data_IF_088488748979
#
_entry.id   IF_088488748979
#
_cell.length_a   1.000
_cell.length_b   1.000
_cell.length_c   1.000
_cell.angle_alpha   90.00
_cell.angle_beta   90.00
_cell.angle_gamma   90.00
#
_symmetry.space_group_name_H-M   'P 1'
#
loop_
_entity.id
_entity.type
_entity.pdbx_description
1 polymer ?
#
# COMPACT_ATOMS: atom_id res chain seq x y z
N UNK A 1 -6.07 -5.80 -19.36
CA UNK A 1 -7.04 -4.66 -19.15
C UNK A 1 -6.75 -3.79 -17.91
N UNK A 2 -7.30 -2.63 -17.10
CA UNK A 2 -7.31 -1.89 -16.10
C UNK A 2 -7.50 -2.14 -14.90
N UNK A 3 -7.36 -2.40 -13.84
CA UNK A 3 -8.56 -2.57 -12.60
C UNK A 3 -8.73 -1.62 -12.15
N UNK A 4 -9.82 -1.43 -11.99
CA UNK A 4 -10.58 -0.11 -11.13
C UNK A 4 -11.02 -0.37 -9.64
N UNK A 5 -10.10 0.41 -8.92
CA UNK A 5 -10.38 0.35 -7.44
C UNK A 5 -11.02 1.71 -7.09
N UNK A 6 -12.24 1.60 -6.65
CA UNK A 6 -12.86 2.69 -6.39
C UNK A 6 -12.79 2.88 -4.76
N UNK A 7 -11.88 3.72 -3.85
CA UNK A 7 -12.20 4.37 -2.86
C UNK A 7 -12.98 5.60 -2.16
N UNK A 8 -13.41 5.28 -1.27
CA UNK A 8 -13.85 6.34 -0.12
C UNK A 8 -13.33 6.53 1.10
N UNK A 9 -13.19 7.81 1.48
CA UNK A 9 -12.46 8.12 2.54
C UNK A 9 -13.85 8.84 3.50
N UNK A 10 -15.17 8.60 3.88
CA UNK A 10 -16.46 8.73 3.98
C UNK A 10 -16.13 8.60 5.29
N UNK A 11 -15.44 8.17 6.25
CA UNK A 11 -15.58 7.89 7.67
C UNK A 11 -14.95 9.28 8.29
N UNK A 12 -14.01 9.30 7.79
CA UNK A 12 -13.00 10.80 8.13
C UNK A 12 -13.43 11.92 7.71
N UNK A 13 -14.51 11.95 6.58
CA UNK A 13 -15.27 13.50 6.28
C UNK A 13 -15.96 13.53 7.55
N UNK A 14 -15.54 15.47 7.49
CA UNK A 14 -16.20 16.04 8.27
C UNK A 14 -16.84 16.99 7.67
N UNK A 15 -16.60 17.93 6.43
CA UNK A 15 -16.97 18.66 5.28
C UNK A 15 -17.76 18.22 4.51
N UNK A 16 -18.30 18.71 3.28
CA UNK A 16 -18.88 18.86 2.29
C UNK A 16 -18.60 19.89 1.48
N UNK A 17 -18.11 20.45 0.64
CA UNK A 17 -18.41 21.59 -0.61
C UNK A 17 -19.57 21.75 -1.13
N UNK A 18 -20.17 20.79 -1.69
CA UNK A 18 -21.67 21.11 -1.82
C UNK A 18 -22.77 19.41 -1.52
N UNK A 19 -23.96 20.50 -1.72
CA UNK A 19 -24.79 19.94 -1.66
C UNK A 19 -25.91 19.03 -3.12
N UNK A 20 -25.16 19.28 -4.03
CA UNK A 20 -25.95 18.70 -5.16
C UNK A 20 -26.09 17.46 -5.06
N UNK A 21 -25.82 16.67 -5.14
CA UNK A 21 -25.65 15.30 -4.99
C UNK A 21 -27.08 14.97 -3.79
N UNK A 22 -28.10 14.41 -4.10
CA UNK A 22 -29.34 14.12 -2.93
C UNK A 22 -28.61 13.00 -2.20
N UNK A 23 -27.88 12.27 -2.48
CA UNK A 23 -27.73 11.01 -1.84
C UNK A 23 -26.47 11.33 -0.57
N UNK A 24 -26.43 12.57 -0.72
CA UNK A 24 -25.05 12.99 0.54
C UNK A 24 -25.86 13.88 1.69
N UNK A 25 -27.58 13.95 1.22
CA UNK A 25 -28.21 15.04 2.03
C UNK A 25 -28.94 14.71 3.09
N UNK A 26 -29.18 13.26 3.67
CA UNK A 26 -29.02 12.02 4.81
C UNK A 26 -28.41 12.35 5.71
N UNK A 27 -27.04 13.12 5.56
CA UNK A 27 -26.02 12.82 6.12
C UNK A 27 -25.14 14.31 6.20
N UNK A 28 -25.75 15.25 6.35
CA UNK A 28 -25.61 16.48 6.27
C UNK A 28 -26.15 17.13 7.63
N UNK A 29 -25.70 18.09 8.63
CA UNK A 29 -26.28 18.55 9.93
C UNK A 29 -26.77 19.68 9.30
N UNK A 30 -27.58 20.82 10.12
CA UNK A 30 -28.13 21.56 9.52
C UNK A 30 -26.99 23.14 9.69
N UNK A 31 -26.10 22.91 10.54
CA UNK A 31 -24.83 23.41 10.29
C UNK A 31 -23.52 23.97 9.08
N UNK A 32 -23.16 25.28 8.87
CA UNK A 32 -22.16 25.54 8.25
C UNK A 32 -20.80 26.01 8.93
N UNK A 33 -19.94 25.43 7.84
CA UNK A 33 -19.00 26.58 8.82
C UNK A 33 -18.81 28.07 8.26
N UNK A 34 -18.10 29.01 8.66
CA UNK A 34 -17.63 30.06 7.82
C UNK A 34 -17.65 30.36 7.25
N UNK A 35 -16.65 29.51 5.75
CA UNK A 35 -16.86 29.68 5.04
C UNK A 35 -17.30 28.51 3.89
N UNK A 36 -19.11 28.43 4.34
CA UNK A 36 -19.95 28.09 3.89
C UNK A 36 -19.90 26.52 3.41
N UNK A 37 -18.76 25.76 4.19
CA UNK A 37 -19.10 24.23 3.71
C UNK A 37 -20.04 23.83 4.66
N UNK A 38 -20.79 22.52 4.19
CA UNK A 38 -21.73 21.98 5.04
C UNK A 38 -20.64 21.23 5.77
N UNK A 39 -21.24 20.62 6.61
CA UNK A 39 -21.01 19.99 7.92
C UNK A 39 -21.92 18.67 8.11
N UNK A 40 -21.10 17.34 8.39
CA UNK A 40 -21.17 16.14 8.32
C UNK A 40 -21.25 15.59 9.54
N UNK A 41 -22.43 14.85 9.19
CA UNK A 41 -23.11 13.87 10.90
C UNK A 41 -21.69 13.25 11.37
N UNK A 42 -21.03 13.02 12.41
CA UNK A 42 -20.09 12.19 12.58
C UNK A 42 -20.44 11.10 13.46
N UNK A 43 -22.06 10.79 14.21
CA UNK A 43 -22.37 9.50 13.95
C UNK A 43 -23.10 8.80 12.90
N UNK A 44 -23.01 9.05 11.91
CA UNK A 44 -23.23 8.64 10.66
C UNK A 44 -22.29 8.40 9.62
N UNK A 45 -20.77 8.08 9.98
CA UNK A 45 -19.42 8.37 9.30
C UNK A 45 -19.59 7.04 8.47
N UNK A 46 -20.07 5.77 9.04
CA UNK A 46 -19.87 3.91 8.69
C UNK A 46 -20.76 4.51 7.64
N UNK A 47 -22.09 4.65 8.13
CA UNK A 47 -23.16 4.66 6.70
C UNK A 47 -22.94 5.26 5.85
N UNK A 48 -22.48 6.72 5.75
CA UNK A 48 -21.84 7.40 4.49
C UNK A 48 -20.98 6.31 3.46
N UNK A 49 -20.19 6.18 4.19
CA UNK A 49 -19.10 4.97 3.53
C UNK A 49 -19.89 3.65 2.72
N UNK A 50 -20.76 3.42 3.64
CA UNK A 50 -21.53 1.88 2.69
C UNK A 50 -22.49 3.00 1.77
N UNK A 51 -22.91 3.90 1.98
CA UNK A 51 -24.04 4.52 0.97
C UNK A 51 -23.10 5.17 -0.41
N UNK A 52 -21.98 5.34 -0.28
CA UNK A 52 -20.63 5.32 -1.49
C UNK A 52 -20.28 4.40 -1.59
N UNK A 53 -20.00 2.97 -1.02
CA UNK A 53 -19.35 2.14 -1.47
C UNK A 53 -20.46 0.98 -2.61
N UNK A 54 -21.66 1.09 -2.27
CA UNK A 54 -23.22 0.68 -3.09
C UNK A 54 -23.18 1.49 -4.17
N UNK A 55 -22.84 3.02 -4.93
CA UNK A 55 -23.24 3.20 -5.11
C UNK A 55 -21.88 3.65 -6.20
N UNK A 56 -20.88 2.93 -5.72
CA UNK A 56 -19.26 2.79 -6.34
C UNK A 56 -19.29 1.14 -7.09
N UNK A 57 -20.14 0.53 -6.41
CA UNK A 57 -20.35 -0.87 -7.01
C UNK A 57 -19.88 -1.46 -8.15
N UNK A 58 -21.40 -0.98 -9.05
CA UNK A 58 -21.59 -1.06 -10.28
C UNK A 58 -20.51 -0.31 -11.33
N UNK A 59 -19.41 0.53 -10.66
CA UNK A 59 -18.09 1.31 -11.97
C UNK A 59 -16.76 0.88 -11.16
N UNK A 60 -16.91 -0.55 -10.85
CA UNK A 60 -15.49 -0.76 -10.01
C UNK A 60 -15.14 -2.73 -10.21
N UNK A 61 -14.36 -2.92 -9.99
CA UNK A 61 -13.56 -4.32 -9.82
C UNK A 61 -13.73 -4.02 -8.06
N UNK A 62 -13.25 -3.44 -7.09
CA UNK A 62 -12.50 -3.28 -6.13
C UNK A 62 -13.13 -2.07 -5.40
N UNK A 63 -13.76 -2.81 -4.19
CA UNK A 63 -14.50 -1.64 -3.77
C UNK A 63 -12.95 -0.83 -2.62
N UNK A 64 -13.08 0.02 -2.02
CA UNK A 64 -11.79 0.27 -0.87
C UNK A 64 -12.71 1.36 0.11
N UNK A 65 -12.88 0.96 1.23
CA UNK A 65 -13.50 1.68 2.27
C UNK A 65 -12.18 2.03 3.35
N UNK A 66 -11.67 3.08 3.16
CA UNK A 66 -10.61 4.07 4.24
C UNK A 66 -10.96 3.86 5.45
N UNK A 67 -9.83 3.33 6.64
CA UNK A 67 -10.17 3.69 7.49
C UNK A 67 -8.78 4.40 8.66
N UNK A 68 -9.69 4.37 10.20
CA UNK A 68 -9.05 5.37 10.74
C UNK A 68 -7.89 4.27 11.61
N UNK A 69 -8.29 2.94 11.57
CA UNK A 69 -7.99 1.75 12.76
C UNK A 69 -8.19 1.08 12.41
N UNK A 70 -7.42 -0.19 12.34
CA UNK A 70 -7.98 -1.55 11.98
C UNK A 70 -8.86 -2.51 13.20
N UNK A 71 -10.14 -2.30 12.38
CA UNK A 71 -11.51 -3.05 12.97
C UNK A 71 -12.09 -4.00 12.54
N UNK A 72 -11.93 -5.32 12.69
CA UNK A 72 -12.35 -6.34 12.23
C UNK A 72 -14.24 -6.33 11.98
N UNK A 73 -14.41 -5.86 13.02
CA UNK A 73 -15.76 -5.63 13.66
C UNK A 73 -16.61 -4.73 12.13
N UNK A 74 -16.05 -3.84 12.07
CA UNK A 74 -16.59 -2.40 11.02
C UNK A 74 -16.29 -3.15 9.78
N UNK A 75 -14.85 -3.76 9.26
CA UNK A 75 -14.65 -4.28 8.05
C UNK A 75 -15.63 -5.60 7.93
N UNK A 76 -16.01 -6.43 8.80
CA UNK A 76 -17.34 -7.47 8.39
C UNK A 76 -18.72 -6.93 8.13
N UNK A 77 -18.63 -5.99 8.43
CA UNK A 77 -19.80 -4.82 8.45
C UNK A 77 -20.30 -4.36 7.68
N UNK A 78 -18.97 -3.33 6.73
CA UNK A 78 -18.87 -3.23 5.36
C UNK A 78 -18.84 -4.07 4.37
N UNK A 79 -18.29 -5.32 4.34
CA UNK A 79 -18.44 -6.43 3.73
C UNK A 79 -19.87 -7.12 3.53
N UNK A 80 -20.36 -7.78 4.58
CA UNK A 80 -21.84 -8.08 4.67
C UNK A 80 -22.83 -7.06 4.01
N UNK A 81 -22.84 -5.95 4.19
CA UNK A 81 -23.48 -5.06 3.64
C UNK A 81 -23.04 -4.57 2.07
N UNK A 82 -21.83 -4.63 1.41
CA UNK A 82 -21.81 -4.61 0.32
C UNK A 82 -22.51 -5.80 -0.23
N UNK A 83 -22.15 -6.74 0.20
CA UNK A 83 -22.14 -8.55 -0.56
C UNK A 83 -23.80 -8.83 -0.33
N UNK A 84 -24.53 -8.23 0.19
CA UNK A 84 -25.82 -8.47 -0.05
C UNK A 84 -26.47 -7.69 -1.23
N UNK A 85 -26.26 -6.76 -1.80
CA UNK A 85 -26.63 -6.02 -3.18
C UNK A 85 -26.07 -6.87 -4.15
N UNK A 86 -24.42 -6.89 -3.64
CA UNK A 86 -23.04 -7.23 -4.89
C UNK A 86 -22.32 -8.47 -4.49
N UNK A 87 -23.03 -9.27 -4.21
CA UNK A 87 -22.51 -11.06 -3.41
C UNK A 87 -20.93 -11.00 -4.07
N UNK A 88 -20.95 -10.64 -5.36
CA UNK A 88 -19.30 -11.62 -5.89
C UNK A 88 -18.23 -9.75 -6.22
N UNK A 89 -18.55 -8.50 -5.23
CA UNK A 89 -17.46 -7.40 -4.92
C UNK A 89 -16.28 -7.51 -4.32
N UNK A 90 -15.69 -7.56 -5.25
CA UNK A 90 -13.65 -7.50 -4.45
C UNK A 90 -13.97 -6.58 -3.68
N UNK A 91 -13.11 -6.74 -2.37
CA UNK A 91 -12.69 -5.71 -1.28
C UNK A 91 -11.29 -5.45 -1.24
N UNK A 92 -10.67 -4.28 -1.27
CA UNK A 92 -9.55 -4.05 -0.85
C UNK A 92 -9.45 -3.28 0.52
N UNK A 93 -8.32 -3.51 1.10
CA UNK A 93 -7.89 -3.20 2.69
C UNK A 93 -6.74 -2.68 2.90
N UNK A 94 -6.72 -1.84 3.29
CA UNK A 94 -5.54 -0.52 3.35
C UNK A 94 -4.72 -1.10 4.99
N UNK A 95 -3.79 -1.93 5.21
CA UNK A 95 -2.79 -2.05 6.22
C UNK A 95 -1.91 -0.86 6.69
N UNK A 96 -2.19 0.04 6.72
CA UNK A 96 -2.07 1.55 7.16
C UNK A 96 -0.58 1.22 8.51
N UNK A 97 0.26 1.96 7.57
CA UNK A 97 1.47 2.03 8.72
C UNK A 97 0.69 3.26 9.72
N UNK A 98 -0.14 4.13 9.61
CA UNK A 98 -0.65 4.99 10.16
C UNK A 98 -1.36 4.61 11.00
N UNK A 99 -1.76 3.27 11.18
CA UNK A 99 -2.51 2.58 12.51
C UNK A 99 -1.35 2.19 13.56
N UNK A 100 -1.27 2.38 14.59
CA UNK A 100 -0.76 1.77 15.83
C UNK A 100 -1.37 0.32 16.25
N UNK A 101 -1.05 -0.64 15.59
CA UNK A 101 -1.28 -2.23 15.44
C UNK A 101 -1.68 -2.40 16.29
N UNK A 102 -0.45 -2.46 17.29
CA UNK A 102 -0.55 -3.16 19.03
C UNK A 102 -1.01 -2.10 19.86
N UNK A 103 -1.81 -1.01 19.92
CA UNK A 103 -2.58 0.04 20.47
C UNK A 103 -3.94 -0.48 20.55
N UNK A 104 -4.22 -1.23 19.30
CA UNK A 104 -5.46 -1.24 19.07
C UNK A 104 -5.62 -2.63 18.81
N UNK A 105 -4.98 -3.91 18.68
CA UNK A 105 -5.56 -4.84 18.58
C UNK A 105 -4.49 -6.21 19.72
N UNK A 106 -4.86 -6.88 20.27
CA UNK A 106 -4.42 -8.24 20.46
C UNK A 106 -3.34 -8.94 19.78
N UNK A 107 -2.12 -9.18 19.97
CA UNK A 107 -1.22 -10.12 19.17
C UNK A 107 -2.02 -10.97 18.32
N UNK A 108 -2.71 -11.94 18.96
CA UNK A 108 -3.60 -13.13 17.89
C UNK A 108 -4.08 -12.79 17.00
N UNK A 109 -4.74 -11.23 16.81
CA UNK A 109 -5.90 -10.54 15.84
C UNK A 109 -5.02 -9.92 15.35
N UNK A 110 -3.73 -9.93 15.22
CA UNK A 110 -2.93 -9.21 14.66
C UNK A 110 -2.37 -10.10 13.58
N UNK A 111 -2.01 -11.36 14.09
CA UNK A 111 -1.37 -12.47 13.39
C UNK A 111 -2.83 -13.21 12.50
N UNK A 112 -3.54 -13.19 12.72
CA UNK A 112 -4.93 -13.86 11.93
C UNK A 112 -5.36 -12.90 11.00
N UNK A 113 -5.22 -11.34 11.78
CA UNK A 113 -5.70 -10.20 10.68
C UNK A 113 -6.09 -10.77 8.99
N UNK A 114 -4.80 -10.40 8.09
CA UNK A 114 -5.21 -10.79 6.66
C UNK A 114 -5.80 -11.91 6.39
N UNK A 115 -5.79 -13.23 7.29
CA UNK A 115 -6.97 -14.50 6.57
C UNK A 115 -8.21 -13.88 7.49
N UNK A 116 -8.31 -12.89 8.00
CA UNK A 116 -9.96 -13.27 8.45
C UNK A 116 -10.29 -12.49 7.24
N UNK A 117 -9.60 -10.91 7.34
CA UNK A 117 -10.76 -10.06 5.93
C UNK A 117 -10.62 -10.55 4.89
N UNK A 118 -9.92 -11.52 4.11
CA UNK A 118 -9.68 -12.38 3.13
C UNK A 118 -10.76 -12.82 3.24
N UNK A 119 -10.91 -13.91 4.00
CA UNK A 119 -12.31 -14.48 4.11
C UNK A 119 -13.55 -13.55 3.91
N UNK A 120 -13.80 -12.36 4.58
CA UNK A 120 -14.79 -11.62 4.58
C UNK A 120 -15.10 -10.91 2.81
N UNK A 121 -14.03 -11.22 2.09
CA UNK A 121 -13.85 -10.85 0.64
C UNK A 121 -12.94 -9.81 0.23
N UNK A 122 -12.20 -9.52 1.21
CA UNK A 122 -10.86 -8.17 0.97
C UNK A 122 -9.46 -8.62 0.22
N UNK A 123 -9.92 -8.95 -1.07
CA UNK A 123 -9.18 -9.69 -2.09
C UNK A 123 -7.79 -9.13 -2.15
N UNK A 124 -7.64 -7.80 -2.30
CA UNK A 124 -6.52 -7.02 -2.10
C UNK A 124 -6.52 -6.27 -1.37
N UNK A 125 -5.30 -6.47 -0.39
CA UNK A 125 -4.72 -6.24 0.88
C UNK A 125 -3.09 -5.91 0.83
N UNK A 126 -2.84 -4.39 1.24
CA UNK A 126 -1.51 -3.76 0.83
C UNK A 126 -1.27 -2.75 2.25
N UNK A 127 0.12 -2.86 2.28
CA UNK A 127 0.81 -2.33 3.52
C UNK A 127 1.14 -0.52 2.47
N UNK A 128 0.62 0.46 2.50
CA UNK A 128 1.12 2.01 1.86
C UNK A 128 2.50 1.90 2.97
N UNK A 129 2.77 2.78 2.19
CA UNK A 129 3.89 3.03 2.24
C UNK A 129 5.30 2.25 3.28
N UNK A 130 5.15 0.75 2.80
CA UNK A 130 5.92 -0.14 3.61
C UNK A 130 7.36 0.07 3.11
N UNK A 131 7.90 0.45 2.17
CA UNK A 131 8.90 1.15 1.38
C UNK A 131 9.53 1.90 1.49
N UNK A 132 8.70 2.82 1.67
CA UNK A 132 9.24 4.18 2.25
C UNK A 132 10.09 4.11 3.49
N UNK A 133 8.85 3.30 4.63
CA UNK A 133 9.18 2.90 6.26
C UNK A 133 10.56 2.13 5.99
N UNK A 134 10.83 1.15 5.64
CA UNK A 134 11.64 0.31 5.40
C UNK A 134 12.93 0.71 5.08
N UNK A 135 13.24 1.61 4.15
CA UNK A 135 13.92 2.25 3.11
C UNK A 135 15.00 3.39 4.16
N UNK A 136 13.57 4.39 4.64
CA UNK A 136 14.16 5.31 5.46
C UNK A 136 14.78 4.96 6.71
N UNK A 137 14.02 3.87 7.47
CA UNK A 137 14.71 3.11 8.86
C UNK A 137 16.13 2.97 8.72
N UNK A 138 15.62 1.65 7.38
CA UNK A 138 17.32 1.17 7.59
C UNK A 138 18.55 2.24 7.44
N UNK A 139 18.10 3.57 6.47
CA UNK A 139 19.07 4.30 5.81
C UNK A 139 19.29 5.18 7.10
N UNK A 140 18.10 5.38 7.92
CA UNK A 140 19.04 5.94 9.70
C UNK A 140 19.48 5.08 9.79
N UNK A 141 19.10 3.58 10.34
CA UNK A 141 20.22 3.10 11.31
C UNK A 141 21.92 2.99 10.75
N UNK A 142 21.79 2.57 9.49
CA UNK A 142 22.87 2.31 9.16
C UNK A 142 24.04 3.57 9.06
N UNK A 143 23.34 4.87 8.24
CA UNK A 143 24.04 6.40 9.10
C UNK A 143 24.40 6.54 10.51
N UNK A 144 23.45 5.95 11.09
CA UNK A 144 23.77 6.08 12.97
C UNK A 144 24.77 5.25 13.69
N UNK A 145 24.70 3.94 12.66
CA UNK A 145 25.76 3.24 13.18
C UNK A 145 27.44 3.60 12.34
N UNK A 146 27.42 4.35 11.50
CA UNK A 146 28.60 4.13 10.63
C UNK A 146 29.38 5.39 10.98
N UNK A 147 28.23 6.58 11.69
CA UNK A 147 28.97 7.74 12.50
C UNK A 147 29.65 7.46 13.21
N UNK A 148 29.30 6.04 14.13
CA UNK A 148 30.32 5.76 15.67
C UNK A 148 30.92 4.92 15.24
N UNK A 149 30.68 3.73 14.53
CA UNK A 149 32.13 3.05 13.66
C UNK A 149 33.01 2.62 12.73
N UNK A 150 31.77 3.51 11.63
CA UNK A 150 32.90 3.35 10.56
C UNK A 150 32.46 2.00 9.51
N UNK A 151 33.09 2.00 8.74
CA UNK A 151 32.82 0.56 7.58
C UNK A 151 32.44 -0.80 8.11
N UNK A 152 32.63 -1.10 9.85
CA UNK A 152 32.28 -2.22 10.30
C UNK A 152 30.72 -2.22 10.35
N UNK A 153 29.83 -0.59 9.97
CA UNK A 153 28.52 -1.00 10.25
C UNK A 153 27.96 -1.41 8.86
N UNK A 154 29.02 -0.83 7.75
CA UNK A 154 28.48 -1.40 6.45
C UNK A 154 28.75 -2.28 6.56
N UNK A 155 29.93 -3.19 6.64
CA UNK A 155 29.80 -5.02 6.58
C UNK A 155 28.89 -5.53 7.52
N UNK A 156 28.59 -5.34 8.31
CA UNK A 156 27.34 -5.91 8.98
C UNK A 156 25.49 -5.94 8.24
N UNK A 157 25.43 -4.79 7.26
CA UNK A 157 24.58 -4.85 6.47
C UNK A 157 25.16 -5.49 5.30
N UNK A 158 26.15 -5.57 4.41
CA UNK A 158 26.37 -6.89 3.56
C UNK A 158 26.08 -8.40 4.18
N UNK A 159 26.99 -8.67 5.37
CA UNK A 159 26.81 -9.91 6.06
C UNK A 159 25.17 -10.34 5.88
N UNK A 160 24.15 -9.28 6.44
CA UNK A 160 22.80 -9.73 6.47
C UNK A 160 22.31 -10.00 5.03
N UNK A 161 22.80 -9.31 4.27
CA UNK A 161 22.31 -9.51 2.29
C UNK A 161 22.77 -10.54 1.95
N UNK A 162 24.61 -11.09 2.19
CA UNK A 162 24.58 -12.24 1.97
C UNK A 162 24.16 -13.83 2.72
N UNK A 163 24.01 -13.11 3.79
CA UNK A 163 22.61 -14.47 4.64
C UNK A 163 21.43 -14.73 3.80
N UNK A 164 21.02 -14.02 3.59
CA UNK A 164 19.61 -13.66 2.85
C UNK A 164 19.81 -14.16 1.64
N UNK A 165 20.53 -14.09 0.57
CA UNK A 165 20.43 -15.22 -0.51
C UNK A 165 20.31 -16.34 -0.17
N UNK A 166 20.06 -17.35 0.61
CA UNK A 166 19.87 -18.89 0.81
C UNK A 166 18.33 -18.71 0.81
N UNK A 167 17.67 -17.17 1.29
CA UNK A 167 16.16 -16.89 1.06
C UNK A 167 15.56 -16.49 -0.18
N UNK A 168 16.24 -16.07 -1.09
CA UNK A 168 15.76 -15.54 -2.72
C UNK A 168 16.81 -14.40 -2.72
N UNK A 169 17.49 -13.27 -1.68
CA UNK A 169 17.99 -12.24 -1.72
C UNK A 169 18.57 -12.09 -2.82
N UNK A 170 18.87 -11.28 -4.20
CA UNK A 170 19.05 -11.47 -5.06
C UNK A 170 20.12 -9.73 -5.13
N UNK A 171 19.89 -8.56 -4.44
CA UNK A 171 20.21 -7.40 -4.89
C UNK A 171 21.83 -6.89 -4.02
N UNK A 172 22.52 -8.25 -3.94
CA UNK A 172 23.93 -8.39 -3.75
C UNK A 172 24.37 -8.04 -5.32
N UNK A 173 23.77 -8.26 -5.97
CA UNK A 173 23.86 -8.54 -7.51
C UNK A 173 23.29 -7.02 -7.85
N UNK A 174 23.73 -5.58 -7.62
CA UNK A 174 22.79 -4.64 -7.70
C UNK A 174 22.93 -4.08 -9.21
N UNK A 175 24.34 -4.84 -9.86
CA UNK A 175 24.24 -4.53 -11.72
C UNK A 175 22.85 -4.86 -12.15
N UNK A 176 22.53 -6.30 -11.87
CA UNK A 176 21.20 -7.10 -12.56
C UNK A 176 20.13 -6.34 -11.80
N UNK A 177 20.10 -6.23 -10.98
CA UNK A 177 18.56 -5.55 -10.22
C UNK A 177 17.42 -4.31 -10.98
N UNK A 178 18.98 -3.56 -11.09
CA UNK A 178 19.11 -2.49 -12.01
C UNK A 178 19.19 -2.22 -13.59
N UNK A 179 19.24 -3.78 -14.32
CA UNK A 179 18.97 -4.02 -15.15
C UNK A 179 20.26 -3.73 -16.20
N UNK A 180 21.15 -3.77 -16.27
CA UNK A 180 22.45 -3.51 -16.90
C UNK A 180 22.29 -4.51 -17.60
N UNK A 181 22.25 -5.56 -17.59
CA UNK A 181 22.31 -6.79 -18.12
C UNK A 181 21.55 -6.73 -19.06
N UNK A 182 20.52 -6.46 -19.21
CA UNK A 182 19.26 -6.14 -20.37
C UNK A 182 20.00 -5.27 -21.38
N UNK A 183 20.19 -3.50 -21.15
CA UNK A 183 20.43 -2.91 -21.42
C UNK A 183 21.50 -2.97 -22.69
N UNK A 184 22.55 -3.88 -22.14
CA UNK A 184 23.89 -4.38 -22.61
C UNK A 184 23.07 -5.50 -23.70
N UNK A 185 22.34 -6.25 -23.46
CA UNK A 185 22.09 -7.35 -24.58
C UNK A 185 20.53 -6.40 -25.61
N UNK A 186 20.27 -5.32 -25.29
CA UNK A 186 19.66 -4.80 -26.19
C UNK A 186 20.67 -3.68 -26.95
N UNK A 187 21.77 -3.48 -26.47
CA UNK A 187 22.69 -2.90 -27.57
C UNK A 187 23.16 -3.94 -28.76
N UNK A 188 23.62 -4.94 -28.16
CA UNK A 188 24.31 -6.31 -28.82
C UNK A 188 23.03 -6.30 -30.13
N UNK A 189 21.90 -6.36 -29.74
CA UNK A 189 21.00 -6.96 -30.81
C UNK A 189 20.85 -5.91 -31.93
N UNK A 190 20.76 -4.57 -31.36
CA UNK A 190 20.75 -3.45 -32.08
C UNK A 190 21.86 -3.08 -33.06
N UNK A 191 22.99 -3.73 -32.92
CA UNK A 191 24.40 -3.30 -33.03
C UNK A 191 24.55 -4.76 -34.35
N UNK A 192 23.81 -5.52 -34.31
CA UNK A 192 24.19 -6.59 -35.36
C UNK A 192 24.89 -7.58 -34.64
N UNK A 193 24.58 -7.85 -33.15
CA UNK A 193 25.34 -9.21 -32.14
C UNK A 193 26.97 -8.70 -31.37
N UNK A 194 27.60 -6.96 -31.77
CA UNK A 194 28.46 -6.79 -30.64
C UNK A 194 28.24 -5.34 -30.81
N UNK A 195 28.72 -4.68 -29.56
CA UNK A 195 28.70 -3.43 -29.29
C UNK A 195 30.06 -2.79 -28.54
N UNK A 196 30.76 -2.24 -28.50
CA UNK A 196 31.91 -1.49 -27.90
C UNK A 196 31.32 -0.87 -26.70
N UNK A 197 30.47 -0.66 -26.36
CA UNK A 197 29.41 0.61 -25.09
C UNK A 197 28.52 -0.25 -24.24
N UNK A 198 29.02 -1.80 -24.30
CA UNK A 198 28.58 -2.74 -23.06
C UNK A 198 28.58 -1.69 -21.88
N UNK A 199 27.98 -1.88 -20.53
CA UNK A 199 28.16 -1.41 -19.41
C UNK A 199 29.18 -2.62 -18.68
N UNK A 200 29.16 -3.78 -18.80
CA UNK A 200 29.62 -4.70 -18.21
C UNK A 200 30.73 -4.92 -18.49
N UNK A 201 31.12 -5.72 -19.73
CA UNK A 201 32.00 -6.26 -20.53
C UNK A 201 33.14 -5.72 -20.30
N UNK A 202 34.05 -6.34 -19.43
CA UNK A 202 35.26 -5.60 -19.20
C UNK A 202 35.12 -4.85 -17.80
N UNK A 203 34.42 -5.03 -16.97
CA UNK A 203 34.21 -4.31 -15.90
C UNK A 203 34.63 -4.72 -14.56
N UNK A 204 34.21 -4.52 -13.21
CA UNK A 204 34.21 -5.10 -12.04
C UNK A 204 33.15 -5.64 -11.88
N UNK A 205 32.20 -4.85 -12.50
CA UNK A 205 30.82 -5.75 -12.02
C UNK A 205 30.71 -7.36 -13.39
N UNK A 206 31.45 -7.29 -13.67
CA UNK A 206 30.87 -8.36 -15.35
C UNK A 206 30.60 -9.80 -14.64
N UNK A 207 31.09 -10.38 -13.60
CA UNK A 207 30.45 -11.49 -12.75
C UNK A 207 29.35 -11.42 -12.18
N UNK A 208 28.75 -10.19 -12.43
CA UNK A 208 27.29 -10.45 -10.90
C UNK A 208 26.12 -10.31 -12.26
N UNK A 209 26.41 -11.09 -13.22
CA UNK A 209 25.40 -11.73 -14.16
C UNK A 209 25.41 -13.02 -14.79
#
# INVERSE_FOLDING_TARGET
>A
PTVIVARTDAESATLLTSNIDERDHPFISDDRTEEGFYRLDPAQSFERCVARGLAFAPYCDLLWMETSKPNLEQAQKFAETIHKEYPNQMLAYNCSPSFNWRANLEEKDIVNFQEAIGEMGYKYQFITLAGFHSLNYNMFDLAYKYNKVGMPAFCELQDKEFAAEKDGYTATKHQREVGAGYFDEVSKAVSGGSSSTTALSGSTEEDQF
#
